data_IF_987236694074
#
_entry.id   IF_987236694074
#
_cell.length_a   1.000
_cell.length_b   1.000
_cell.length_c   1.000
_cell.angle_alpha   90.00
_cell.angle_beta   90.00
_cell.angle_gamma   90.00
#
_symmetry.space_group_name_H-M   'P 1'
#
loop_
_entity.id
_entity.type
_entity.pdbx_description
1 polymer ?
#
# COMPACT_ATOMS: atom_id res chain seq x y z
N UNK A 1 16.55 4.31 -9.60
CA UNK A 1 17.26 2.69 -9.91
C UNK A 1 18.20 2.47 -8.61
N UNK A 2 19.26 3.67 -8.25
CA UNK A 2 20.81 3.66 -7.69
C UNK A 2 20.39 3.31 -6.48
N UNK A 3 19.38 3.99 -5.42
CA UNK A 3 19.09 3.42 -4.04
C UNK A 3 18.84 2.04 -3.67
N UNK A 4 18.09 1.47 -4.43
CA UNK A 4 17.71 0.52 -4.66
C UNK A 4 18.17 -0.90 -4.64
N UNK A 5 19.43 -0.87 -5.47
CA UNK A 5 21.11 -2.07 -5.84
C UNK A 5 21.31 -1.72 -4.23
N UNK A 6 21.58 -0.80 -3.68
CA UNK A 6 22.56 -0.73 -2.52
C UNK A 6 22.04 -1.19 -1.02
N UNK A 7 20.58 -1.76 -1.44
CA UNK A 7 20.37 -2.32 -0.36
C UNK A 7 20.49 -4.36 -0.44
N UNK A 8 19.79 -4.61 -1.44
CA UNK A 8 19.93 -5.32 -2.12
C UNK A 8 21.63 -6.41 -2.53
N UNK A 9 22.55 -5.48 -2.57
CA UNK A 9 24.16 -5.72 -2.14
C UNK A 9 24.70 -5.75 -0.52
N UNK A 10 23.75 -5.10 0.30
CA UNK A 10 23.67 -5.27 1.75
C UNK A 10 23.82 -6.42 1.97
N UNK A 11 22.50 -7.08 1.82
CA UNK A 11 22.08 -8.24 2.80
C UNK A 11 22.73 -9.35 1.89
N UNK A 12 23.41 -9.19 0.78
CA UNK A 12 24.23 -10.50 0.27
C UNK A 12 25.06 -10.51 0.81
N UNK A 13 25.85 -9.21 1.11
CA UNK A 13 27.31 -9.44 1.90
C UNK A 13 27.21 -9.93 3.60
N UNK A 14 26.47 -9.26 4.21
CA UNK A 14 26.12 -9.83 5.57
C UNK A 14 26.25 -11.41 5.89
N UNK A 15 25.69 -12.01 4.60
CA UNK A 15 25.30 -13.52 4.69
C UNK A 15 26.39 -14.43 4.06
N UNK A 16 27.20 -13.72 3.67
CA UNK A 16 28.31 -14.15 2.87
C UNK A 16 29.55 -14.85 3.27
N UNK A 17 29.72 -14.72 4.78
CA UNK A 17 30.81 -15.40 5.66
C UNK A 17 30.00 -15.88 6.69
N UNK A 18 28.68 -15.95 6.43
CA UNK A 18 27.89 -16.33 7.74
C UNK A 18 27.55 -17.83 7.76
N UNK A 19 27.51 -17.97 8.71
CA UNK A 19 26.61 -19.82 9.20
C UNK A 19 25.88 -20.25 8.56
N UNK A 20 24.70 -18.58 8.44
CA UNK A 20 23.60 -19.15 7.79
C UNK A 20 23.44 -18.71 6.20
N UNK A 21 24.73 -18.85 5.48
CA UNK A 21 24.93 -18.43 4.20
C UNK A 21 24.13 -19.79 3.09
N UNK A 22 23.44 -20.69 3.02
CA UNK A 22 23.12 -21.65 2.57
C UNK A 22 21.65 -20.88 2.45
N UNK A 23 21.19 -20.81 3.98
CA UNK A 23 19.55 -20.42 4.27
C UNK A 23 19.63 -18.94 3.27
N UNK A 24 20.41 -18.17 3.22
CA UNK A 24 20.36 -16.75 2.15
C UNK A 24 20.59 -16.98 0.73
N UNK A 25 21.36 -17.90 0.49
CA UNK A 25 20.95 -18.71 -1.16
C UNK A 25 19.80 -19.13 -1.47
N UNK A 26 19.39 -19.58 -0.63
CA UNK A 26 17.50 -20.31 -0.85
C UNK A 26 17.07 -19.26 -1.13
N UNK A 27 17.14 -18.22 -0.28
CA UNK A 27 16.09 -17.02 -0.21
C UNK A 27 16.42 -15.83 -1.67
N UNK A 28 17.17 -16.09 -1.94
CA UNK A 28 18.01 -15.23 -3.07
C UNK A 28 16.72 -16.50 -4.15
N UNK A 29 17.09 -17.15 -4.44
CA UNK A 29 16.34 -18.33 -5.44
C UNK A 29 15.26 -18.39 -5.36
N UNK A 30 14.48 -18.10 -4.25
CA UNK A 30 13.13 -17.81 -3.92
C UNK A 30 12.27 -16.36 -4.27
N UNK A 31 13.23 -15.85 -4.00
CA UNK A 31 12.40 -14.24 -4.45
C UNK A 31 12.74 -13.83 -6.00
N UNK A 32 13.97 -14.12 -6.91
CA UNK A 32 14.67 -14.31 -8.11
C UNK A 32 12.74 -14.72 -8.90
N UNK A 33 12.71 -16.50 -8.15
CA UNK A 33 11.39 -16.44 -8.78
C UNK A 33 10.35 -16.10 -8.84
N UNK A 34 9.64 -15.53 -7.27
CA UNK A 34 8.96 -14.88 -7.12
C UNK A 34 8.68 -13.26 -8.29
N UNK A 35 9.68 -12.84 -8.47
CA UNK A 35 10.03 -11.81 -9.27
C UNK A 35 10.15 -12.32 -10.84
N UNK A 36 10.86 -12.88 -11.14
CA UNK A 36 11.04 -13.37 -12.50
C UNK A 36 10.04 -13.97 -12.98
N UNK A 37 10.10 -14.88 -12.42
CA UNK A 37 9.27 -16.49 -12.97
C UNK A 37 7.41 -16.35 -13.01
N UNK A 38 7.33 -15.30 -11.62
CA UNK A 38 5.68 -15.40 -11.67
C UNK A 38 5.49 -14.49 -11.61
N UNK A 39 6.23 -13.25 -11.94
CA UNK A 39 5.95 -11.63 -12.42
C UNK A 39 5.45 -10.98 -11.21
N UNK A 40 5.71 -11.18 -9.64
CA UNK A 40 5.18 -10.85 -8.94
C UNK A 40 5.36 -9.03 -8.47
N UNK A 41 4.91 -8.38 -7.89
CA UNK A 41 5.25 -6.99 -8.27
C UNK A 41 6.13 -6.78 -6.78
N UNK A 42 7.31 -5.50 -7.43
CA UNK A 42 8.41 -5.54 -6.57
C UNK A 42 8.05 -5.20 -4.82
N UNK A 43 7.06 -4.26 -4.70
CA UNK A 43 6.76 -4.10 -3.40
C UNK A 43 6.42 -5.78 -2.51
N UNK A 44 5.85 -6.73 -3.41
CA UNK A 44 5.73 -7.78 -2.56
C UNK A 44 7.05 -8.91 -2.82
N UNK A 45 7.96 -8.96 -3.10
CA UNK A 45 8.82 -9.35 -3.11
C UNK A 45 9.80 -8.56 -2.27
N UNK A 46 9.88 -7.16 -2.23
CA UNK A 46 10.72 -6.36 -0.86
C UNK A 46 9.84 -7.09 0.42
N UNK A 47 8.84 -7.37 0.55
CA UNK A 47 7.77 -8.09 2.01
C UNK A 47 8.65 -9.41 2.16
N UNK A 48 8.36 -9.94 1.39
CA UNK A 48 9.57 -11.42 1.22
C UNK A 48 10.59 -11.32 1.49
N UNK A 49 11.08 -10.45 0.84
CA UNK A 49 12.99 -10.34 1.28
C UNK A 49 13.05 -10.29 2.87
N UNK A 50 12.10 -9.09 3.34
CA UNK A 50 12.36 -8.44 4.93
C UNK A 50 11.46 -9.28 5.89
N UNK A 51 10.85 -10.58 5.30
CA UNK A 51 10.06 -11.47 6.28
C UNK A 51 11.01 -12.36 6.19
N UNK A 52 11.64 -13.15 4.99
CA UNK A 52 12.14 -14.18 5.26
C UNK A 52 13.65 -13.94 5.98
N UNK A 53 14.42 -12.87 5.68
CA UNK A 53 15.81 -12.14 6.02
C UNK A 53 15.53 -11.92 7.82
N UNK A 54 14.31 -12.00 8.24
CA UNK A 54 14.30 -11.54 9.67
C UNK A 54 14.09 -12.96 10.16
N UNK A 55 13.47 -13.96 9.57
CA UNK A 55 13.51 -15.35 9.75
C UNK A 55 14.84 -15.89 9.97
N UNK A 56 15.37 -15.53 8.81
CA UNK A 56 17.03 -16.53 9.02
C UNK A 56 18.14 -15.51 9.83
N UNK A 57 17.65 -14.55 10.42
CA UNK A 57 18.11 -14.04 11.32
C UNK A 57 17.65 -14.85 12.91
N UNK A 58 16.77 -14.59 12.89
CA UNK A 58 16.32 -15.81 14.05
C UNK A 58 16.80 -16.98 14.10
N UNK A 59 16.94 -17.59 13.06
CA UNK A 59 17.12 -19.01 12.85
C UNK A 59 18.74 -18.99 13.62
N UNK A 60 19.42 -18.01 13.39
CA UNK A 60 21.14 -18.05 12.96
C UNK A 60 21.10 -17.68 14.74
N UNK A 61 20.57 -16.68 15.57
CA UNK A 61 20.69 -16.03 16.28
C UNK A 61 20.25 -16.54 17.60
N UNK A 62 19.06 -17.41 17.46
CA UNK A 62 18.80 -17.55 18.52
C UNK A 62 18.41 -19.43 18.66
N UNK A 63 18.68 -20.04 17.52
CA UNK A 63 18.00 -21.75 17.22
C UNK A 63 19.26 -22.08 16.64
N UNK A 64 20.72 -21.33 16.37
CA UNK A 64 22.02 -22.26 15.58
C UNK A 64 21.61 -23.26 14.30
N UNK A 65 20.18 -23.27 13.70
CA UNK A 65 20.47 -23.90 12.46
C UNK A 65 20.55 -23.28 11.45
N UNK A 66 21.21 -24.21 10.77
CA UNK A 66 21.93 -23.69 9.14
C UNK A 66 21.19 -24.15 8.21
N UNK A 67 20.43 -25.24 8.21
CA UNK A 67 19.64 -25.80 7.29
C UNK A 67 18.10 -25.94 7.02
N UNK A 68 17.83 -25.19 6.53
CA UNK A 68 16.16 -25.72 6.18
C UNK A 68 15.08 -26.52 6.39
N UNK A 69 15.88 -27.91 6.28
CA UNK A 69 15.16 -29.27 6.58
C UNK A 69 15.25 -29.48 8.36
N UNK A 70 16.43 -28.45 8.92
CA UNK A 70 16.46 -28.91 10.32
C UNK A 70 14.76 -27.85 11.16
N UNK A 71 14.35 -26.85 10.30
CA UNK A 71 13.49 -25.73 10.86
C UNK A 71 11.98 -27.16 11.36
N UNK A 72 11.55 -27.10 12.55
CA UNK A 72 10.45 -27.75 12.98
C UNK A 72 9.37 -26.73 13.41
N UNK A 73 7.68 -27.33 13.38
CA UNK A 73 7.25 -26.53 13.77
C UNK A 73 7.04 -25.57 15.38
N UNK A 74 8.11 -26.50 16.07
CA UNK A 74 8.62 -25.59 17.38
C UNK A 74 8.92 -24.37 16.88
N UNK A 75 10.01 -24.70 16.20
CA UNK A 75 11.04 -23.53 15.90
C UNK A 75 9.96 -22.24 15.29
N UNK A 76 9.10 -22.14 14.21
CA UNK A 76 8.41 -21.17 13.84
C UNK A 76 7.22 -20.62 14.86
N UNK A 77 7.05 -21.78 16.01
CA UNK A 77 6.12 -21.33 17.03
C UNK A 77 6.95 -20.09 17.97
N UNK A 78 8.45 -20.88 18.73
CA UNK A 78 9.10 -19.82 19.31
C UNK A 78 9.89 -18.58 18.49
N UNK A 79 9.62 -18.47 17.20
CA UNK A 79 9.72 -17.10 16.16
C UNK A 79 8.66 -16.15 16.63
N UNK A 80 7.30 -16.94 16.39
CA UNK A 80 6.06 -16.16 16.67
C UNK A 80 6.22 -15.71 18.18
N UNK A 81 6.51 -16.24 19.10
CA UNK A 81 6.63 -15.68 20.27
C UNK A 81 7.54 -14.53 20.36
N UNK A 82 8.81 -14.90 20.26
CA UNK A 82 9.91 -13.43 19.61
C UNK A 82 9.22 -12.30 19.22
N UNK A 83 8.67 -12.79 17.98
CA UNK A 83 7.75 -11.10 17.43
C UNK A 83 6.89 -10.84 18.53
N UNK A 84 6.32 -11.52 19.59
CA UNK A 84 5.36 -10.96 20.60
C UNK A 84 5.94 -10.21 21.66
N UNK A 85 7.26 -10.72 21.84
CA UNK A 85 7.90 -9.99 22.97
C UNK A 85 8.27 -8.93 22.55
N UNK A 86 8.64 -8.59 21.49
CA UNK A 86 9.54 -6.84 21.08
C UNK A 86 10.69 -7.93 20.47
N UNK A 87 10.84 -7.73 18.82
CA UNK A 87 12.31 -7.31 18.31
C UNK A 87 13.08 -6.49 19.06
N UNK A 88 13.99 -7.03 19.96
CA UNK A 88 15.45 -6.49 20.70
C UNK A 88 16.12 -5.89 18.95
N UNK A 89 15.94 -6.91 18.35
CA UNK A 89 17.14 -6.15 17.03
C UNK A 89 16.67 -4.43 16.48
N UNK A 90 15.36 -4.61 16.60
CA UNK A 90 15.18 -3.15 16.39
C UNK A 90 15.02 -1.72 16.84
N UNK A 91 16.46 -1.84 17.68
CA UNK A 91 17.08 -0.98 18.40
C UNK A 91 18.02 -0.50 17.74
N UNK A 92 17.30 0.52 16.60
CA UNK A 92 18.37 1.33 15.59
C UNK A 92 18.99 2.32 16.58
N UNK A 93 20.02 2.38 17.08
CA UNK A 93 20.88 3.20 18.16
C UNK A 93 20.82 4.23 16.87
N UNK A 94 19.86 5.51 17.05
CA UNK A 94 19.82 6.99 16.31
C UNK A 94 20.87 7.54 17.93
N UNK A 95 22.30 7.91 17.27
CA UNK A 95 23.55 8.57 17.79
C UNK A 95 22.84 9.85 17.83
N UNK A 96 22.25 10.43 18.64
CA UNK A 96 22.05 12.23 18.68
C UNK A 96 22.51 12.41 20.49
N UNK A 97 23.44 13.37 20.56
CA UNK A 97 24.13 13.40 21.83
C UNK A 97 24.31 12.45 22.96
N UNK A 98 25.06 11.43 22.80
CA UNK A 98 25.80 10.52 23.86
C UNK A 98 24.83 9.53 24.76
N UNK A 99 24.09 9.57 24.87
CA UNK A 99 22.85 9.33 25.34
C UNK A 99 22.38 8.08 24.55
N UNK A 100 22.26 6.70 25.23
CA UNK A 100 21.70 5.62 24.75
C UNK A 100 20.17 5.73 25.51
N UNK A 101 18.96 6.55 24.63
CA UNK A 101 17.38 6.41 24.96
C UNK A 101 17.16 5.17 24.61
N UNK A 102 16.97 3.98 25.17
CA UNK A 102 16.13 2.66 24.81
C UNK A 102 14.98 3.01 24.30
N UNK A 103 14.82 2.74 23.30
CA UNK A 103 13.10 3.10 22.84
C UNK A 103 12.58 1.93 23.46
N UNK A 104 11.34 1.58 23.91
CA UNK A 104 9.97 0.61 24.57
C UNK A 104 10.10 0.08 22.69
N UNK A 105 10.54 -1.70 22.64
CA UNK A 105 10.04 -1.97 22.06
C UNK A 105 8.50 -2.61 21.80
N UNK A 106 8.16 -2.21 20.48
CA UNK A 106 6.06 -2.50 20.83
C UNK A 106 6.32 -4.03 20.18
N UNK A 107 5.69 -4.79 20.61
CA UNK A 107 5.21 -5.98 20.06
C UNK A 107 5.20 -6.03 18.18
N UNK A 108 4.54 -6.56 17.78
CA UNK A 108 4.63 -7.02 16.60
C UNK A 108 3.03 -6.87 16.35
N UNK A 109 2.39 -6.25 15.32
CA UNK A 109 0.89 -6.77 15.31
C UNK A 109 0.59 -8.21 14.67
N UNK A 110 -0.90 -8.80 15.03
CA UNK A 110 -1.13 -9.50 15.00
C UNK A 110 -1.62 -10.09 13.59
N UNK A 111 -1.68 -8.77 12.67
CA UNK A 111 -1.51 -8.94 11.04
C UNK A 111 -0.59 -9.00 10.82
N UNK A 112 0.36 -8.32 11.17
CA UNK A 112 1.80 -8.43 10.81
C UNK A 112 2.51 -9.79 10.68
N UNK A 113 2.38 -10.17 11.83
CA UNK A 113 2.67 -11.63 12.41
C UNK A 113 2.16 -12.53 11.28
N UNK A 114 0.52 -12.52 11.15
CA UNK A 114 0.16 -13.45 9.97
C UNK A 114 0.66 -13.06 8.76
N UNK A 115 1.11 -12.00 8.12
CA UNK A 115 1.72 -11.71 6.77
C UNK A 115 3.34 -12.63 6.62
N UNK A 116 4.03 -12.39 8.01
CA UNK A 116 5.04 -13.23 8.00
C UNK A 116 4.79 -14.46 7.82
N UNK A 117 3.94 -15.28 8.79
CA UNK A 117 3.92 -16.64 8.73
C UNK A 117 3.35 -17.11 7.21
N UNK A 118 2.53 -16.23 6.24
CA UNK A 118 2.30 -16.41 4.93
C UNK A 118 2.96 -16.81 3.92
N UNK A 119 4.21 -15.36 4.34
CA UNK A 119 5.37 -15.24 3.40
C UNK A 119 6.23 -16.37 4.00
N UNK A 120 6.61 -16.82 5.04
CA UNK A 120 7.17 -18.16 5.17
C UNK A 120 6.47 -19.38 4.67
N UNK A 121 5.14 -19.65 4.55
CA UNK A 121 4.09 -20.49 3.96
C UNK A 121 4.83 -20.56 2.55
N UNK A 122 4.83 -19.59 2.02
CA UNK A 122 5.23 -19.64 0.38
C UNK A 122 6.54 -20.05 0.15
N UNK A 123 7.54 -19.67 0.72
CA UNK A 123 8.57 -19.83 0.73
C UNK A 123 9.01 -21.08 1.16
N UNK A 124 8.72 -21.69 2.21
CA UNK A 124 8.73 -23.51 2.47
C UNK A 124 7.94 -24.55 1.37
N UNK A 125 6.88 -23.55 0.80
CA UNK A 125 6.53 -24.69 -0.41
C UNK A 125 7.15 -24.56 -1.49
N UNK A 126 8.16 -23.62 -1.75
CA UNK A 126 9.18 -23.60 -2.51
C UNK A 126 9.97 -24.28 -2.64
N UNK A 127 10.38 -24.61 -1.35
CA UNK A 127 11.88 -25.49 -0.84
C UNK A 127 11.32 -26.84 -1.21
N UNK A 128 10.22 -27.12 -0.91
CA UNK A 128 9.87 -28.17 -0.78
C UNK A 128 9.52 -28.87 -2.40
N UNK A 129 8.75 -28.32 -3.06
CA UNK A 129 8.99 -28.18 -4.90
C UNK A 129 10.33 -28.36 -5.12
N UNK A 130 11.29 -27.43 -4.50
CA UNK A 130 12.66 -27.29 -5.24
C UNK A 130 13.63 -28.75 -4.10
N UNK A 131 12.74 -29.80 -3.19
CA UNK A 131 13.39 -30.76 -2.55
C UNK A 131 14.28 -30.42 -1.93
N UNK A 132 14.77 -29.39 -1.10
CA UNK A 132 14.89 -28.62 -0.21
C UNK A 132 14.91 -28.94 0.88
N UNK A 133 13.62 -28.63 1.18
CA UNK A 133 13.09 -29.05 2.49
C UNK A 133 12.03 -30.67 2.29
N UNK A 134 12.21 -31.24 3.05
CA UNK A 134 11.09 -33.16 2.16
C UNK A 134 9.66 -32.55 2.93
N UNK A 135 9.42 -32.18 3.90
CA UNK A 135 8.12 -31.89 4.26
C UNK A 135 7.98 -30.40 4.23
N UNK A 136 7.00 -29.77 3.77
CA UNK A 136 6.78 -28.14 4.53
C UNK A 136 5.68 -28.45 5.97
N UNK A 137 6.23 -28.35 6.89
CA UNK A 137 6.17 -28.14 8.11
C UNK A 137 5.14 -27.13 8.93
N UNK A 138 5.85 -25.91 7.73
CA UNK A 138 5.20 -24.92 8.21
C UNK A 138 3.46 -24.63 8.33
N UNK A 139 2.98 -25.12 6.88
CA UNK A 139 1.81 -25.52 6.66
C UNK A 139 0.76 -25.46 7.69
N UNK A 140 1.18 -26.58 8.82
CA UNK A 140 0.62 -27.05 10.03
C UNK A 140 0.37 -25.68 10.97
N UNK A 141 1.18 -24.36 11.01
CA UNK A 141 1.22 -24.21 12.11
C UNK A 141 -0.39 -22.81 11.84
N UNK A 142 -1.21 -23.21 12.96
CA UNK A 142 -2.67 -21.91 13.03
C UNK A 142 -2.07 -20.54 12.77
N UNK A 143 -2.87 -19.60 12.16
CA UNK A 143 -2.68 -18.01 12.14
C UNK A 143 -3.35 -17.95 13.47
N UNK A 144 -2.59 -16.54 14.39
CA UNK A 144 -3.20 -16.19 15.06
C UNK A 144 -4.91 -15.46 14.66
N UNK A 145 -5.72 -15.79 15.44
CA UNK A 145 -6.97 -15.30 15.39
C UNK A 145 -7.25 -13.48 15.77
N UNK A 146 -7.46 -12.65 14.99
CA UNK A 146 -7.27 -10.65 15.44
C UNK A 146 -9.24 -11.21 15.06
N UNK A 147 -9.95 -10.30 15.86
CA UNK A 147 -10.69 -9.35 15.68
C UNK A 147 -10.77 -8.47 14.31
N UNK A 148 -11.98 -8.88 14.07
CA UNK A 148 -11.81 -7.71 12.17
C UNK A 148 -12.43 -6.60 12.92
N UNK A 149 -11.72 -5.58 12.96
CA UNK A 149 -12.26 -4.02 13.48
C UNK A 149 -12.80 -3.57 12.30
N UNK A 150 -14.38 -2.97 12.51
CA UNK A 150 -15.04 -2.55 11.93
C UNK A 150 -14.09 -1.62 11.34
N UNK A 151 -14.99 -1.94 9.61
CA UNK A 151 -13.61 -0.55 8.90
C UNK A 151 -14.39 0.72 9.21
N UNK A 152 -13.12 1.58 9.65
CA UNK A 152 -13.26 3.02 9.35
C UNK A 152 -13.99 3.45 7.92
N UNK A 153 -15.19 3.91 7.84
CA UNK A 153 -15.60 4.74 6.93
C UNK A 153 -15.56 5.93 7.49
N UNK A 154 -15.62 7.10 5.88
CA UNK A 154 -15.29 8.92 5.95
C UNK A 154 -17.04 9.00 5.92
N UNK A 155 -17.52 9.45 6.64
CA UNK A 155 -18.49 10.11 6.33
C UNK A 155 -19.10 11.78 5.89
N UNK A 156 -20.05 11.89 5.12
CA UNK A 156 -19.78 13.85 5.15
C UNK A 156 -19.20 14.93 5.97
N UNK A 157 -19.82 14.09 7.78
CA UNK A 157 -19.29 15.05 8.35
C UNK A 157 -17.74 15.57 8.59
N UNK A 158 -17.17 14.27 8.18
CA UNK A 158 -15.31 14.39 8.56
C UNK A 158 -15.10 14.54 7.24
N UNK A 159 -15.18 14.53 6.13
CA UNK A 159 -15.01 14.85 5.37
C UNK A 159 -14.99 16.45 5.25
N UNK A 160 -16.19 17.27 5.70
CA UNK A 160 -16.46 18.21 5.95
C UNK A 160 -15.67 19.12 6.96
N UNK A 161 -15.15 18.34 8.31
CA UNK A 161 -14.11 18.57 9.17
C UNK A 161 -12.76 18.54 8.62
N UNK A 162 -12.15 18.18 7.47
CA UNK A 162 -10.97 17.70 6.93
C UNK A 162 -11.19 18.61 6.24
N UNK A 163 -11.96 18.85 5.18
CA UNK A 163 -12.54 20.23 4.06
C UNK A 163 -11.80 21.24 5.00
N UNK A 164 -12.41 22.08 5.85
CA UNK A 164 -12.58 23.33 6.79
C UNK A 164 -11.10 23.65 7.44
N UNK A 165 -10.47 22.67 7.65
CA UNK A 165 -8.93 22.79 8.54
C UNK A 165 -7.58 22.79 7.02
N UNK A 166 -7.77 22.82 6.79
CA UNK A 166 -6.94 23.05 5.20
C UNK A 166 -7.39 24.63 4.58
N UNK A 167 -6.01 25.03 5.25
CA UNK A 167 -5.71 26.94 4.82
C UNK A 167 -5.53 26.85 3.12
N UNK A 168 -6.54 27.18 2.23
CA UNK A 168 -6.41 27.13 0.71
C UNK A 168 -6.04 28.83 0.03
N UNK A 169 -5.12 29.49 1.21
CA UNK A 169 -4.58 30.89 0.26
C UNK A 169 -3.16 29.93 -0.34
N UNK A 170 -2.77 28.98 -0.09
CA UNK A 170 -1.54 28.32 -0.54
C UNK A 170 -1.85 28.08 -1.73
N UNK A 171 -1.10 27.57 -2.63
CA UNK A 171 -0.63 26.74 -3.75
C UNK A 171 -0.87 25.02 -2.89
N UNK A 172 0.25 24.88 -2.07
CA UNK A 172 0.11 24.07 -1.41
C UNK A 172 -1.35 23.26 -0.60
N UNK A 173 -1.99 23.98 -0.27
CA UNK A 173 -3.18 24.28 0.68
C UNK A 173 -4.24 23.93 -0.23
N UNK A 174 -4.66 24.20 -1.39
CA UNK A 174 -4.93 24.23 -2.85
C UNK A 174 -4.79 22.76 -3.32
N UNK A 175 -3.68 22.34 -3.51
CA UNK A 175 -3.77 20.73 -4.23
C UNK A 175 -3.98 20.00 -2.63
N UNK A 176 -3.64 20.64 -1.44
CA UNK A 176 -3.79 19.40 -0.49
C UNK A 176 -5.76 18.88 -0.10
N UNK A 177 -6.49 20.15 -0.21
CA UNK A 177 -8.05 20.59 -0.75
C UNK A 177 -8.10 19.64 -2.15
N UNK A 178 -7.60 19.44 -3.09
CA UNK A 178 -7.47 18.81 -4.36
C UNK A 178 -7.57 17.44 -4.27
N UNK A 179 -6.92 17.00 -3.09
CA UNK A 179 -6.18 15.71 -3.10
C UNK A 179 -7.28 15.00 -2.30
N UNK A 180 -7.79 15.62 -1.16
CA UNK A 180 -8.98 15.03 -0.42
C UNK A 180 -10.37 15.02 -1.24
N UNK A 181 -10.76 16.25 -1.92
CA UNK A 181 -12.02 15.50 -3.13
C UNK A 181 -11.34 14.51 -3.90
N UNK A 182 -10.43 14.40 -4.79
CA UNK A 182 -9.78 13.41 -5.57
C UNK A 182 -9.84 12.09 -5.16
N UNK A 183 -9.92 11.58 -3.92
CA UNK A 183 -9.77 10.79 -3.12
C UNK A 183 -10.95 10.50 -3.08
N UNK A 184 -12.05 10.93 -2.07
CA UNK A 184 -12.81 10.61 -2.11
C UNK A 184 -14.37 10.63 -3.33
N UNK A 185 -13.92 11.33 -4.59
CA UNK A 185 -14.95 10.94 -5.42
C UNK A 185 -14.76 10.18 -6.69
N UNK A 186 -13.31 9.68 -6.52
CA UNK A 186 -12.38 8.77 -7.22
C UNK A 186 -12.38 7.05 -7.22
N UNK A 187 -12.32 7.00 -5.70
CA UNK A 187 -12.16 5.78 -5.40
C UNK A 187 -10.98 5.59 -5.45
N UNK A 188 -10.00 6.41 -6.32
CA UNK A 188 -8.40 5.97 -6.69
C UNK A 188 -7.56 5.21 -5.22
N UNK A 189 -6.72 4.32 -5.79
CA UNK A 189 -5.40 4.11 -4.86
C UNK A 189 -4.75 5.43 -4.50
N UNK A 190 -3.66 5.15 -3.31
CA UNK A 190 -2.72 6.28 -3.26
C UNK A 190 -1.90 6.51 -3.93
N UNK A 191 -1.02 5.06 -5.04
CA UNK A 191 -0.30 4.82 -5.74
C UNK A 191 -0.74 5.73 -6.91
N UNK A 192 -2.27 5.65 -7.67
CA UNK A 192 -2.60 5.24 -8.55
C UNK A 192 -2.54 7.43 -8.62
N UNK A 193 -2.63 8.00 -7.95
CA UNK A 193 -3.41 9.92 -7.49
C UNK A 193 -1.99 10.26 -7.39
N UNK A 194 -1.05 9.42 -6.96
CA UNK A 194 0.56 10.39 -6.87
C UNK A 194 1.03 10.25 -8.60
N UNK A 195 0.66 8.99 -8.74
CA UNK A 195 0.96 8.89 -10.17
C UNK A 195 0.58 9.53 -11.14
N UNK A 196 -0.72 10.45 -11.48
CA UNK A 196 -1.26 10.89 -11.95
C UNK A 196 -1.08 11.53 -12.30
N UNK A 197 -0.96 12.14 -14.22
CA UNK A 197 -0.50 12.94 -15.21
C UNK A 197 -1.85 13.53 -15.86
N UNK A 198 -1.22 14.57 -15.99
CA UNK A 198 -2.37 15.66 -16.82
C UNK A 198 -3.41 14.95 -17.96
N UNK A 199 -2.17 14.35 -18.55
CA UNK A 199 -2.84 13.54 -20.19
C UNK A 199 -3.85 12.54 -19.85
N UNK A 200 -3.88 11.59 -18.32
CA UNK A 200 -5.10 11.09 -18.12
C UNK A 200 -6.05 11.66 -17.83
N UNK A 201 -6.23 12.88 -17.22
CA UNK A 201 -7.65 13.10 -17.17
C UNK A 201 -8.13 13.92 -18.55
N UNK A 202 -9.72 13.85 -18.59
CA UNK A 202 -10.80 14.72 -19.41
C UNK A 202 -11.66 15.59 -18.36
N UNK A 203 -10.87 16.94 -18.08
CA UNK A 203 -11.37 17.57 -17.00
C UNK A 203 -12.97 18.22 -17.68
N UNK A 204 -13.25 18.13 -19.12
CA UNK A 204 -14.83 18.83 -19.31
C UNK A 204 -16.01 17.26 -18.85
N UNK A 205 -15.22 16.20 -19.39
CA UNK A 205 -15.90 15.03 -19.03
C UNK A 205 -15.83 14.27 -17.54
N UNK A 206 -14.53 14.80 -16.67
CA UNK A 206 -14.81 14.39 -15.21
C UNK A 206 -14.63 12.72 -15.22
N UNK A 207 -13.45 12.87 -16.15
CA UNK A 207 -12.80 11.27 -16.03
C UNK A 207 -11.21 11.29 -16.12
N UNK A 208 -10.72 10.10 -15.55
CA UNK A 208 -9.82 9.46 -15.41
C UNK A 208 -9.23 8.53 -15.75
N UNK A 209 -8.21 8.40 -16.74
CA UNK A 209 -7.96 6.71 -17.11
C UNK A 209 -6.27 6.61 -16.60
N UNK A 210 -6.96 5.57 -15.09
CA UNK A 210 -6.07 5.04 -14.32
C UNK A 210 -5.73 3.61 -15.00
N UNK A 211 -4.20 3.11 -14.85
CA UNK A 211 -3.44 2.52 -15.17
C UNK A 211 -3.32 1.81 -13.69
N UNK A 212 -3.75 0.64 -13.56
CA UNK A 212 -4.00 -0.30 -12.22
C UNK A 212 -2.61 -1.30 -12.22
N UNK A 213 -2.70 -2.19 -11.52
CA UNK A 213 -1.73 -3.49 -11.71
C UNK A 213 -1.71 -4.36 -12.88
N UNK A 214 -0.78 -4.54 -13.71
CA UNK A 214 -0.24 -5.34 -14.75
C UNK A 214 -1.04 -4.62 -15.86
N UNK A 215 -0.50 -3.26 -16.11
CA UNK A 215 -0.85 -2.29 -17.21
C UNK A 215 -2.33 -2.79 -17.19
N UNK A 216 -3.42 -2.69 -16.64
CA UNK A 216 -5.12 -3.13 -16.92
C UNK A 216 -5.35 -1.73 -17.05
N UNK A 217 -6.02 -1.10 -17.74
CA UNK A 217 -6.58 0.26 -17.54
C UNK A 217 -8.27 0.49 -17.60
N UNK A 218 -8.62 1.29 -16.36
CA UNK A 218 -9.99 1.33 -16.12
C UNK A 218 -9.70 2.77 -16.72
N UNK A 219 -11.11 3.49 -16.07
CA UNK A 219 -11.93 4.67 -16.44
C UNK A 219 -12.69 4.85 -14.63
N UNK A 220 -11.85 5.84 -14.26
CA UNK A 220 -12.92 6.23 -13.18
C UNK A 220 -13.24 8.04 -13.16
N UNK A 221 -14.16 8.13 -12.01
CA UNK A 221 -14.80 9.35 -12.42
C UNK A 221 -14.53 11.00 -11.15
N UNK A 222 -14.91 11.65 -11.37
CA UNK A 222 -14.66 12.50 -10.11
C UNK A 222 -15.86 13.56 -10.17
N UNK A 223 -15.94 14.11 -8.87
CA UNK A 223 -17.29 15.26 -8.59
C UNK A 223 -16.80 16.62 -9.57
N UNK A 224 -17.81 17.45 -9.51
CA UNK A 224 -17.53 18.73 -9.95
C UNK A 224 -16.81 19.54 -8.78
N UNK A 225 -17.00 19.45 -7.48
CA UNK A 225 -16.24 20.00 -6.81
C UNK A 225 -14.72 19.59 -7.27
N UNK A 226 -14.27 18.55 -7.60
CA UNK A 226 -13.34 18.10 -7.35
C UNK A 226 -12.47 18.94 -8.81
N UNK A 227 -13.18 18.87 -10.07
CA UNK A 227 -13.08 19.80 -11.22
C UNK A 227 -12.34 20.85 -10.86
N UNK A 228 -13.69 21.76 -10.16
CA UNK A 228 -13.04 23.03 -9.32
C UNK A 228 -11.58 23.39 -8.92
N UNK A 229 -11.64 22.79 -8.17
CA UNK A 229 -10.00 22.62 -7.47
C UNK A 229 -8.74 22.40 -8.07
N UNK A 230 -9.07 20.96 -9.48
CA UNK A 230 -8.24 20.89 -10.28
C UNK A 230 -8.08 22.34 -11.26
N UNK A 231 -9.05 22.65 -11.54
CA UNK A 231 -8.49 23.46 -12.55
C UNK A 231 -7.91 24.92 -12.06
N UNK A 232 -8.88 25.08 -10.47
CA UNK A 232 -7.59 26.02 -9.97
C UNK A 232 -6.51 26.05 -9.27
N UNK A 233 -6.05 24.71 -9.22
CA UNK A 233 -5.08 24.24 -8.68
C UNK A 233 -4.03 23.80 -10.13
N UNK A 234 -4.29 23.65 -11.05
CA UNK A 234 -3.43 23.68 -12.25
C UNK A 234 -3.05 25.03 -12.71
N UNK A 235 -4.45 26.30 -12.64
CA UNK A 235 -4.20 27.50 -12.92
C UNK A 235 -2.85 27.85 -12.14
N UNK A 236 -2.56 28.17 -10.69
CA UNK A 236 -2.33 28.55 -9.59
C UNK A 236 -1.11 27.92 -10.06
N UNK A 237 -0.32 26.42 -10.10
CA UNK A 237 0.85 26.22 -10.19
C UNK A 237 1.52 26.44 -11.67
N UNK A 238 0.67 26.99 -12.98
CA UNK A 238 1.23 27.55 -14.10
C UNK A 238 1.63 28.35 -13.78
N UNK A 239 0.58 29.92 -12.85
CA UNK A 239 1.53 30.98 -12.48
C UNK A 239 2.31 30.87 -11.49
N UNK A 240 2.60 30.05 -10.51
CA UNK A 240 3.55 29.41 -9.30
C UNK A 240 4.97 29.23 -10.44
N UNK A 241 5.24 27.90 -10.86
CA UNK A 241 6.30 27.29 -11.80
C UNK A 241 6.21 27.39 -12.82
N UNK A 242 5.51 28.44 -13.55
CA UNK A 242 5.50 28.71 -15.02
C UNK A 242 5.54 27.53 -16.11
N UNK A 243 6.80 27.06 -16.60
CA UNK A 243 6.86 25.60 -17.37
C UNK A 243 7.46 24.51 -16.67
N UNK A 244 6.33 23.66 -15.95
CA UNK A 244 6.28 22.67 -15.18
C UNK A 244 6.34 21.21 -16.38
N UNK A 245 6.00 20.30 -15.93
CA UNK A 245 5.86 18.75 -16.24
C UNK A 245 4.76 18.89 -16.18
N UNK A 246 4.24 18.14 -17.14
CA UNK A 246 2.70 17.48 -17.05
C UNK A 246 2.68 16.17 -16.85
N UNK A 247 3.65 15.62 -16.62
CA UNK A 247 3.62 14.71 -16.27
C UNK A 247 2.97 13.83 -15.06
N UNK A 248 3.21 15.46 -13.79
CA UNK A 248 2.70 15.26 -12.55
C UNK A 248 2.18 16.11 -12.19
N UNK A 249 0.60 15.51 -11.91
CA UNK A 249 -0.07 16.71 -11.02
C UNK A 249 0.04 16.56 -9.78
N UNK A 250 0.22 16.29 -9.12
CA UNK A 250 0.70 16.32 -7.73
C UNK A 250 1.91 16.29 -7.29
N UNK A 251 2.27 18.37 -6.82
CA UNK A 251 4.31 18.06 -6.44
C UNK A 251 4.22 18.74 -4.99
N UNK A 252 5.46 18.22 -4.41
CA UNK A 252 5.47 18.98 -3.39
C UNK A 252 6.26 19.98 -3.23
N UNK A 253 6.76 21.01 -2.22
CA UNK A 253 6.69 22.13 -2.43
C UNK A 253 8.21 22.67 -3.13
N UNK A 254 8.84 21.50 -3.86
CA UNK A 254 10.47 21.65 -4.57
C UNK A 254 9.58 21.60 -5.65
N UNK A 255 8.37 21.27 -6.38
CA UNK A 255 8.07 21.06 -7.68
C UNK A 255 8.47 19.46 -7.88
N UNK A 256 8.65 18.64 -6.94
CA UNK A 256 9.01 17.30 -7.11
C UNK A 256 7.88 16.66 -6.98
N UNK A 257 7.75 15.33 -7.55
CA UNK A 257 6.54 14.21 -7.82
C UNK A 257 6.15 14.03 -6.23
N UNK A 258 4.98 14.00 -5.32
CA UNK A 258 4.28 13.71 -4.01
C UNK A 258 4.72 11.90 -3.80
N UNK A 259 5.27 11.37 -2.81
CA UNK A 259 5.58 10.21 -2.27
C UNK A 259 3.92 9.72 -2.24
N UNK A 260 3.97 7.74 -1.75
CA UNK A 260 3.02 7.56 -0.84
C UNK A 260 2.87 7.69 0.59
N UNK A 261 3.94 8.18 1.34
CA UNK A 261 4.24 8.43 2.25
C UNK A 261 4.43 9.80 2.85
N UNK A 262 4.63 10.70 2.20
CA UNK A 262 3.86 12.25 1.86
C UNK A 262 2.30 12.30 1.61
N UNK A 263 1.90 11.54 1.31
CA UNK A 263 0.41 11.72 1.07
C UNK A 263 -0.37 11.24 2.30
N UNK A 264 -0.18 10.23 2.90
CA UNK A 264 -0.58 9.69 3.95
C UNK A 264 0.10 10.42 5.29
N UNK A 265 1.02 11.06 5.64
CA UNK A 265 1.24 11.75 7.01
C UNK A 265 0.25 13.05 6.31
N UNK A 266 0.34 13.62 5.41
CA UNK A 266 -0.43 14.91 4.83
C UNK A 266 -1.99 15.04 5.24
N UNK A 267 -2.34 13.15 5.12
CA UNK A 267 -3.75 13.43 5.39
C UNK A 267 -4.21 12.56 7.21
N UNK A 268 -2.79 12.47 7.32
CA UNK A 268 -2.69 12.03 8.89
C UNK A 268 -3.05 13.37 9.84
N UNK A 269 -2.02 14.43 9.36
CA UNK A 269 -1.90 15.76 9.78
C UNK A 269 -3.35 16.41 9.47
N UNK A 270 -4.02 16.77 8.35
CA UNK A 270 -5.40 17.18 8.31
C UNK A 270 -6.44 16.67 9.41
N UNK A 271 -5.85 14.76 9.90
CA UNK A 271 -7.27 13.99 10.36
C UNK A 271 -6.96 14.63 11.89
N UNK A 272 -6.00 14.99 12.54
CA UNK A 272 -5.62 15.17 13.31
C UNK A 272 -6.20 16.76 13.58
N UNK A 273 -5.45 17.54 12.93
CA UNK A 273 -6.45 18.90 13.22
C UNK A 273 -7.88 19.30 12.70
N UNK A 274 -8.60 18.22 11.96
CA UNK A 274 -9.90 18.08 12.17
C UNK A 274 -10.20 17.68 13.66
N UNK A 275 -9.47 17.19 14.26
CA UNK A 275 -10.37 16.29 15.85
C UNK A 275 -10.52 15.54 15.85
N UNK A 276 -10.69 14.21 14.33
CA UNK A 276 -11.22 13.12 14.05
C UNK A 276 -10.23 11.79 14.59
N UNK A 277 -11.42 11.52 15.62
CA UNK A 277 -10.13 10.51 15.96
C UNK A 277 -10.40 8.75 16.00
N UNK A 278 -11.03 8.81 14.22
CA UNK A 278 -10.11 7.40 13.94
C UNK A 278 -9.19 7.47 13.13
N UNK A 279 -8.53 6.70 12.57
CA UNK A 279 -7.35 6.42 11.41
C UNK A 279 -8.08 6.80 10.08
N UNK A 280 -7.52 8.10 9.62
CA UNK A 280 -7.79 8.23 8.21
C UNK A 280 -6.91 7.89 7.37
N UNK A 281 -7.15 7.37 6.28
CA UNK A 281 -5.96 7.04 5.51
C UNK A 281 -6.23 6.63 3.93
N UNK A 282 -5.92 6.90 2.97
CA UNK A 282 -5.76 6.90 1.43
C UNK A 282 -6.55 5.31 1.28
N UNK A 283 -6.41 4.47 2.11
CA UNK A 283 -7.85 3.16 2.13
C UNK A 283 -9.10 3.50 2.27
N UNK A 284 -9.37 4.06 3.43
CA UNK A 284 -10.56 4.21 3.95
C UNK A 284 -11.36 5.24 2.96
N UNK A 285 -10.88 6.68 2.47
CA UNK A 285 -11.26 7.30 1.35
C UNK A 285 -11.76 6.12 0.46
N UNK A 286 -10.71 5.28 -0.35
CA UNK A 286 -11.75 3.89 -1.29
C UNK A 286 -12.65 3.04 -0.70
N UNK A 287 -12.78 2.87 0.70
CA UNK A 287 -13.60 2.05 1.04
C UNK A 287 -14.67 2.42 1.69
N UNK A 288 -14.94 4.23 1.69
CA UNK A 288 -15.81 4.78 1.90
C UNK A 288 -16.89 5.30 0.39
N UNK A 289 -15.68 5.32 -0.65
CA UNK A 289 -16.14 5.55 -2.24
C UNK A 289 -17.21 4.33 -2.48
N UNK A 290 -16.41 2.98 -1.93
CA UNK A 290 -16.95 1.90 -2.52
C UNK A 290 -18.30 1.25 -1.61
N UNK A 291 -18.22 1.88 -0.43
CA UNK A 291 -19.24 1.81 0.32
C UNK A 291 -20.77 2.82 0.60
N UNK A 292 -20.22 3.66 0.00
CA UNK A 292 -21.53 4.77 -0.72
C UNK A 292 -22.20 4.22 -1.78
N UNK A 293 -21.41 3.96 -2.66
CA UNK A 293 -21.89 3.48 -3.70
C UNK A 293 -22.46 2.29 -4.14
N UNK A 294 -22.16 1.49 -3.08
CA UNK A 294 -23.00 0.17 -2.49
C UNK A 294 -24.24 0.57 -1.61
N UNK A 295 -24.41 1.66 -1.16
CA UNK A 295 -25.39 1.76 0.03
C UNK A 295 -26.61 2.64 -0.98
N UNK A 296 -25.99 3.19 -2.14
CA UNK A 296 -26.86 3.90 -3.33
C UNK A 296 -26.95 2.93 -3.84
N UNK A 297 -27.12 1.53 -4.17
CA UNK A 297 -27.59 0.57 -4.78
C UNK A 297 -26.83 -0.03 -6.11
N UNK A 298 -25.67 0.64 -6.59
CA UNK A 298 -24.62 0.11 -7.51
C UNK A 298 -24.26 -1.33 -7.25
N UNK A 299 -24.90 -2.06 -8.13
CA UNK A 299 -24.26 -3.88 -8.24
C UNK A 299 -22.55 -3.63 -8.25
N UNK A 300 -22.69 -4.83 -6.97
CA UNK A 300 -20.81 -4.96 -6.94
C UNK A 300 -20.10 -5.19 -8.30
N UNK A 301 -20.61 -5.59 -8.99
CA UNK A 301 -19.68 -5.56 -10.44
C UNK A 301 -19.51 -4.31 -11.15
N UNK A 302 -20.15 -3.25 -11.22
CA UNK A 302 -20.12 -2.28 -11.67
C UNK A 302 -19.23 -1.22 -11.08
N UNK A 303 -18.93 -1.49 -9.32
CA UNK A 303 -18.39 -0.78 -8.35
C UNK A 303 -16.89 -1.88 -8.65
N UNK A 304 -16.63 -2.86 -8.48
CA UNK A 304 -15.56 -4.09 -9.43
C UNK A 304 -14.30 -3.02 -10.88
N UNK A 305 -15.57 -3.01 -11.45
CA UNK A 305 -14.85 -2.16 -12.81
C UNK A 305 -14.42 -0.82 -11.86
N UNK A 306 -15.01 0.01 -11.55
CA UNK A 306 -14.63 1.27 -11.05
C UNK A 306 -13.92 1.41 -10.40
N UNK A 307 -13.49 0.16 -9.51
CA UNK A 307 -12.33 -0.06 -8.57
C UNK A 307 -10.87 -0.60 -8.93
N UNK A 308 -11.43 -1.42 -10.41
CA UNK A 308 -10.26 -1.96 -11.20
C UNK A 308 -9.97 -3.04 -9.83
N UNK A 309 -10.39 -3.93 -9.65
CA UNK A 309 -10.22 -5.11 -9.20
C UNK A 309 -10.22 -6.22 -9.39
N UNK A 310 -9.28 -7.12 -9.52
CA UNK A 310 -8.56 -7.88 -10.56
C UNK A 310 -8.96 -9.32 -10.16
N UNK A 311 -9.73 -9.81 -9.04
CA UNK A 311 -9.88 -11.04 -8.64
C UNK A 311 -11.52 -11.21 -8.31
N UNK A 312 -12.23 -11.68 -9.30
CA UNK A 312 -13.45 -12.83 -9.02
C UNK A 312 -13.00 -14.10 -9.88
N UNK A 313 -12.45 -14.95 -8.81
CA UNK A 313 -12.36 -16.78 -9.84
C UNK A 313 -13.45 -17.50 -10.03
N UNK A 314 -13.90 -16.56 -11.47
CA UNK A 314 -15.19 -17.02 -11.97
C UNK A 314 -14.76 -16.92 -13.66
N UNK A 315 -14.47 -17.62 -14.21
CA UNK A 315 -13.96 -17.09 -15.77
C UNK A 315 -15.78 -17.24 -16.60
N UNK A 316 -16.39 -16.13 -16.39
CA UNK A 316 -17.71 -15.85 -16.99
C UNK A 316 -17.23 -14.33 -18.23
N UNK A 317 -17.25 -14.68 -19.26
CA UNK A 317 -17.48 -14.00 -20.31
C UNK A 317 -18.37 -12.36 -20.00
N UNK A 318 -18.02 -11.68 -19.57
CA UNK A 318 -18.30 -10.41 -19.24
C UNK A 318 -18.40 -9.85 -20.75
N UNK A 319 -18.91 -9.22 -21.62
CA UNK A 319 -19.42 -7.93 -22.13
C UNK A 319 -18.93 -6.98 -21.48
N UNK A 320 -18.15 -6.11 -22.40
CA UNK A 320 -17.58 -4.71 -22.29
C UNK A 320 -18.93 -3.85 -21.14
N UNK A 321 -18.73 -3.32 -20.19
CA UNK A 321 -19.57 -2.42 -19.22
C UNK A 321 -19.27 -1.13 -20.19
N UNK A 322 -20.26 -0.64 -20.96
CA UNK A 322 -20.39 0.73 -21.78
C UNK A 322 -19.01 1.40 -20.51
N UNK A 323 -18.45 2.38 -21.04
CA UNK A 323 -17.99 3.68 -20.13
C UNK A 323 -18.96 4.53 -20.22
N UNK A 324 -20.06 4.56 -21.11
CA UNK A 324 -21.38 5.64 -20.89
C UNK A 324 -22.36 4.49 -19.66
N UNK A 325 -22.19 3.89 -19.38
CA UNK A 325 -23.16 3.23 -18.33
C UNK A 325 -22.65 3.46 -17.36
N UNK A 326 -21.31 3.05 -17.24
CA UNK A 326 -20.45 3.55 -15.84
C UNK A 326 -20.72 5.03 -15.26
N UNK A 327 -20.21 5.66 -16.19
CA UNK A 327 -20.85 7.41 -15.77
C UNK A 327 -22.18 7.52 -15.29
N UNK A 328 -23.09 7.22 -15.98
CA UNK A 328 -24.26 7.23 -15.63
C UNK A 328 -24.77 6.55 -14.18
N UNK A 329 -23.79 5.08 -14.15
CA UNK A 329 -23.93 4.66 -12.76
C UNK A 329 -23.49 5.40 -11.50
N UNK A 330 -22.49 5.92 -11.59
CA UNK A 330 -21.36 7.08 -10.75
C UNK A 330 -22.21 8.39 -10.58
N UNK A 331 -22.92 9.47 -11.92
CA UNK A 331 -23.78 10.34 -11.49
C UNK A 331 -25.00 10.16 -10.82
N UNK A 332 -25.45 8.65 -11.07
CA UNK A 332 -26.40 9.05 -10.16
C UNK A 332 -26.46 8.35 -8.71
N UNK A 333 -25.04 7.91 -8.37
CA UNK A 333 -25.24 7.08 -7.37
C UNK A 333 -24.15 7.81 -6.08
N UNK A 334 -23.10 8.82 -6.93
CA UNK A 334 -22.07 9.03 -5.85
C UNK A 334 -22.90 10.39 -5.12
N UNK A 335 -22.29 10.67 -3.61
CA UNK A 335 -22.95 11.62 -3.82
C UNK A 335 -22.53 12.76 -3.70
N UNK A 336 -21.57 13.26 -4.40
CA UNK A 336 -20.78 14.27 -4.39
C UNK A 336 -20.82 14.30 -6.15
N UNK A 337 -21.36 13.33 -6.91
CA UNK A 337 -20.99 13.73 -8.54
C UNK A 337 -21.84 14.92 -8.89
N UNK A 338 -22.81 15.16 -8.38
CA UNK A 338 -23.88 16.46 -8.41
C UNK A 338 -23.98 17.83 -7.87
N UNK A 339 -22.29 17.76 -6.77
CA UNK A 339 -21.97 19.03 -6.18
C UNK A 339 -20.52 19.59 -7.05
#
# INVERSE_FOLDING_TARGET
MGKQLRNEDKDKKKYENSKVKDLAVHAEKFLYYEEVILGKSYNTVRSYRRDIYQFIDYLDEYEEITKFDEVETITVRSFIAYLNSGDKSRQASTESNGEKKEKPVNPVSKRSINRKISALRTFFKYLQEKQVVKVNKISYIAMPKFEKELPNILNKEDLNKLRDVINTEKITGIRDRLIIEMLYSSGMRASELIDLSEYMINIPEREIRVIGKGDKERITFFSETARKWLEKYLSDKKKEYGNYSRETVFTNNRGEKLTTRSLRRLISNYTQKAGIQKEITPHVFRHSFATELLNNGVDIRYLQELLGHSSISTTQVYTHVSKALLKDIYMKTHPLAKE
#
